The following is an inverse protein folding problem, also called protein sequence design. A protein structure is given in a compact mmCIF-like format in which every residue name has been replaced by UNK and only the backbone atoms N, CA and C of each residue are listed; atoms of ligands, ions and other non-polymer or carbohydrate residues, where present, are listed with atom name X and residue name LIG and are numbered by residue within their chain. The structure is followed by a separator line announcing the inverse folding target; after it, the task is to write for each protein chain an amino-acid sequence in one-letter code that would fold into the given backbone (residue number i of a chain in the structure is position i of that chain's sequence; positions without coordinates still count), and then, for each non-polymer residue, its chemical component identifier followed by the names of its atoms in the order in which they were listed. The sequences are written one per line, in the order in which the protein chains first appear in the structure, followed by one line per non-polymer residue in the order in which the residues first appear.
data_IF_493181911897
#
_entry.id   IF_493181911897
#
_cell.length_a   1.000
_cell.length_b   1.000
_cell.length_c   1.000
_cell.angle_alpha   90.00
_cell.angle_beta   90.00
_cell.angle_gamma   90.00
#
_symmetry.space_group_name_H-M   'P 1'
#
loop_
_entity.id
_entity.type
_entity.pdbx_description
1 polymer ?
#
# COMPACT_ATOMS: atom_id res chain seq x y z
N UNK A 1 -19.14 24.62 6.19
CA UNK A 1 -18.75 23.55 4.79
C UNK A 1 -18.93 22.08 6.12
N UNK A 2 -19.38 21.23 5.48
CA UNK A 2 -18.90 20.06 5.56
C UNK A 2 -17.86 19.26 5.95
N UNK A 3 -16.76 19.09 7.22
CA UNK A 3 -15.84 18.33 7.40
C UNK A 3 -16.13 16.98 6.53
N UNK A 4 -15.20 16.52 5.40
CA UNK A 4 -15.77 15.42 4.83
C UNK A 4 -14.81 14.55 5.85
N UNK A 5 -15.65 13.81 6.46
CA UNK A 5 -15.04 12.72 7.53
C UNK A 5 -13.92 11.68 6.46
N UNK A 6 -13.16 11.63 7.25
CA UNK A 6 -11.76 10.64 6.28
C UNK A 6 -12.16 9.03 6.54
N UNK A 7 -12.76 9.23 5.66
CA UNK A 7 -12.99 7.10 5.46
C UNK A 7 -12.02 6.56 3.99
N UNK A 8 -10.69 6.84 4.25
CA UNK A 8 -9.71 6.11 3.47
C UNK A 8 -10.48 4.62 3.48
N UNK A 9 -11.05 4.14 2.75
CA UNK A 9 -11.59 2.82 2.29
C UNK A 9 -9.94 1.87 1.88
N UNK A 10 -9.86 1.18 3.08
CA UNK A 10 -8.23 0.64 2.03
C UNK A 10 -9.08 -0.87 2.17
N UNK A 11 -8.74 -1.00 0.71
CA UNK A 11 -8.90 -2.26 0.03
C UNK A 11 -7.77 -3.44 -0.03
N UNK A 12 -7.95 -4.47 0.84
CA UNK A 12 -7.18 -5.71 1.69
C UNK A 12 -7.27 -6.55 0.13
N UNK A 13 -6.57 -6.42 -0.60
CA UNK A 13 -5.91 -7.66 -1.30
C UNK A 13 -6.26 -9.16 -0.59
N UNK A 14 -7.01 -9.92 -0.64
CA UNK A 14 -6.60 -11.21 -0.16
C UNK A 14 -6.83 -11.93 -1.80
N UNK A 15 -5.82 -13.27 -1.46
CA UNK A 15 -6.09 -14.80 -2.49
C UNK A 15 -4.97 -15.69 -1.70
N UNK A 16 -5.93 -16.52 -1.83
CA UNK A 16 -5.05 -17.78 -1.61
C UNK A 16 -4.66 -18.74 -3.01
N UNK A 17 -3.60 -20.00 -2.45
CA UNK A 17 -3.39 -20.89 -3.26
C UNK A 17 -3.67 -22.49 -4.15
N UNK A 18 -3.26 -22.48 -4.74
CA UNK A 18 -3.58 -23.63 -5.38
C UNK A 18 -2.49 -25.13 -6.14
N UNK A 19 -2.50 -25.87 -5.90
CA UNK A 19 -1.58 -27.18 -6.01
C UNK A 19 -1.69 -27.92 -7.26
N UNK A 20 -0.84 -28.50 -8.31
CA UNK A 20 -0.04 -29.27 -9.09
C UNK A 20 -0.36 -30.33 -9.35
N UNK A 21 -0.35 -30.40 -11.54
CA UNK A 21 -0.42 -32.19 -11.65
C UNK A 21 0.51 -31.97 -13.47
N UNK A 22 1.61 -32.90 -13.68
CA UNK A 22 2.49 -33.47 -14.77
C UNK A 22 2.37 -33.44 -16.07
N UNK A 23 2.16 -33.10 -17.60
CA UNK A 23 3.78 -33.44 -17.85
C UNK A 23 4.14 -32.74 -18.83
N UNK A 24 3.07 -32.18 -19.78
CA UNK A 24 3.01 -30.97 -20.27
C UNK A 24 3.86 -29.16 -19.61
N UNK A 25 4.35 -30.21 -18.55
CA UNK A 25 4.16 -29.37 -17.12
C UNK A 25 5.76 -28.89 -16.56
N UNK A 26 6.22 -28.94 -17.30
CA UNK A 26 8.19 -28.93 -17.06
C UNK A 26 7.90 -27.20 -17.22
N UNK A 27 7.72 -26.88 -18.63
CA UNK A 27 7.57 -25.43 -18.57
C UNK A 27 7.03 -24.50 -18.09
N UNK A 28 5.54 -25.35 -17.92
CA UNK A 28 4.35 -24.52 -17.19
C UNK A 28 4.76 -24.96 -15.50
N UNK A 29 5.36 -26.06 -15.00
CA UNK A 29 5.88 -25.93 -13.73
C UNK A 29 6.91 -24.82 -13.46
N UNK A 30 7.78 -24.85 -14.47
CA UNK A 30 9.09 -23.43 -14.16
C UNK A 30 7.88 -22.14 -14.63
N UNK A 31 7.48 -21.98 -15.01
CA UNK A 31 6.14 -20.78 -15.35
C UNK A 31 5.65 -20.53 -13.98
N UNK A 32 4.79 -21.35 -13.85
CA UNK A 32 3.87 -21.04 -12.26
C UNK A 32 5.22 -21.12 -10.70
N UNK A 33 5.81 -21.70 -11.08
CA UNK A 33 7.29 -21.90 -9.98
C UNK A 33 7.84 -20.12 -9.93
N UNK A 34 7.99 -19.78 -11.35
CA UNK A 34 8.28 -18.26 -11.13
C UNK A 34 7.07 -17.44 -10.99
N UNK A 35 5.92 -17.41 -11.58
CA UNK A 35 4.78 -16.60 -11.15
C UNK A 35 4.48 -16.98 -9.58
N UNK A 36 4.98 -17.82 -8.77
CA UNK A 36 4.23 -17.92 -7.31
C UNK A 36 5.16 -17.62 -6.35
N UNK A 37 6.86 -17.47 -6.91
CA UNK A 37 7.80 -16.30 -6.38
C UNK A 37 8.22 -15.15 -7.12
N UNK A 38 7.23 -14.62 -7.31
CA UNK A 38 6.52 -13.01 -8.05
C UNK A 38 5.80 -12.90 -7.00
N UNK A 39 4.40 -13.79 -6.96
CA UNK A 39 3.38 -13.78 -6.28
C UNK A 39 3.47 -13.15 -4.94
N UNK A 40 4.64 -14.09 -4.42
CA UNK A 40 5.62 -14.08 -2.67
C UNK A 40 5.86 -12.46 -2.87
N UNK A 41 6.59 -11.90 -3.48
CA UNK A 41 6.94 -10.25 -3.41
C UNK A 41 5.72 -9.41 -3.30
N UNK A 42 4.70 -9.76 -4.14
CA UNK A 42 3.44 -9.16 -4.04
C UNK A 42 2.61 -8.86 -2.60
N UNK A 43 2.51 -10.30 -1.84
CA UNK A 43 2.39 -10.72 -0.85
C UNK A 43 2.53 -9.98 0.11
N UNK A 44 4.28 -9.97 0.55
CA UNK A 44 4.85 -8.75 0.70
C UNK A 44 4.30 -7.74 0.99
N UNK A 45 4.74 -7.21 0.16
CA UNK A 45 3.89 -5.58 -0.50
C UNK A 45 2.12 -5.63 0.54
N UNK A 46 1.74 -6.49 0.29
CA UNK A 46 -0.41 -6.42 0.42
C UNK A 46 -0.01 -6.34 2.42
N UNK A 47 1.35 -7.08 2.80
CA UNK A 47 1.00 -6.96 4.22
C UNK A 47 1.56 -6.18 4.71
N UNK A 48 1.94 -5.03 4.26
CA UNK A 48 2.59 -3.80 4.81
C UNK A 48 1.43 -2.81 4.64
N UNK A 49 0.73 -3.13 3.62
CA UNK A 49 -0.67 -2.19 4.12
C UNK A 49 -1.25 -2.33 5.24
N UNK A 50 -0.82 -3.12 6.59
CA UNK A 50 -1.64 -3.39 7.84
C UNK A 50 -0.93 -1.94 8.19
N UNK A 51 0.42 -1.91 8.11
CA UNK A 51 0.73 -0.69 8.69
C UNK A 51 -0.34 0.54 8.21
N UNK A 52 -0.24 0.93 7.22
CA UNK A 52 -0.91 1.88 6.95
C UNK A 52 -2.37 2.15 7.50
N UNK A 53 -3.04 0.80 7.45
CA UNK A 53 -4.34 0.71 7.57
C UNK A 53 -4.61 1.32 9.77
N UNK A 54 -3.69 0.73 10.34
CA UNK A 54 -2.75 0.69 11.93
C UNK A 54 -3.04 2.53 11.60
N UNK A 55 -2.70 3.18 11.72
CA UNK A 55 -2.18 4.72 11.22
C UNK A 55 -3.59 5.49 11.82
N UNK A 56 -4.66 5.19 10.54
CA UNK A 56 -5.67 5.51 10.28
C UNK A 56 -6.72 5.11 11.20
N UNK A 57 -6.19 4.03 12.27
CA UNK A 57 -7.23 3.69 13.55
C UNK A 57 -6.60 4.42 14.28
N UNK A 58 -5.28 4.66 14.71
CA UNK A 58 -5.13 5.82 15.27
C UNK A 58 -5.65 7.25 15.51
N UNK A 59 -5.87 7.58 13.99
CA UNK A 59 -6.11 8.96 13.60
C UNK A 59 -7.31 9.27 13.86
N UNK A 60 -8.36 8.15 13.87
CA UNK A 60 -9.60 8.03 14.17
C UNK A 60 -10.27 8.16 15.35
N UNK A 61 -8.76 8.02 16.69
CA UNK A 61 -9.09 8.08 17.65
C UNK A 61 -8.83 8.89 17.89
N UNK A 62 -8.24 9.93 17.63
CA UNK A 62 -8.18 11.26 18.19
C UNK A 62 -9.15 11.89 17.83
N UNK A 63 -9.42 11.83 16.22
CA UNK A 63 -10.71 12.30 16.07
C UNK A 63 -12.33 12.29 16.55
N UNK A 64 -12.66 10.97 17.26
CA UNK A 64 -13.83 10.91 18.56
C UNK A 64 -13.27 11.63 19.88
N UNK A 65 -11.83 11.78 19.78
CA UNK A 65 -11.57 12.68 21.14
C UNK A 65 -12.15 14.04 21.20
N UNK A 66 -12.14 14.54 19.66
CA UNK A 66 -12.18 16.03 19.50
C UNK A 66 -13.78 15.87 18.40
N UNK A 67 -14.94 15.34 18.55
CA UNK A 67 -15.84 15.16 17.68
C UNK A 67 -16.51 16.53 17.03
N UNK A 68 -16.40 17.68 17.51
CA UNK A 68 -16.65 19.20 16.91
C UNK A 68 -15.39 19.96 16.30
N UNK A 69 -13.77 19.09 16.67
CA UNK A 69 -12.88 19.99 16.32
C UNK A 69 -12.21 20.98 17.13
N UNK A 70 -12.52 20.82 18.34
CA UNK A 70 -12.29 21.43 19.24
C UNK A 70 -11.08 21.26 20.16
N UNK A 71 -9.80 21.22 19.90
CA UNK A 71 -8.78 20.78 20.61
C UNK A 71 -8.69 21.40 22.02
N UNK A 72 -8.92 20.28 23.34
CA UNK A 72 -8.26 21.19 24.63
C UNK A 72 -7.02 20.63 25.07
N UNK A 73 -6.72 21.22 26.15
CA UNK A 73 -5.74 20.51 26.90
C UNK A 73 -5.77 19.39 27.54
N UNK A 74 -6.91 18.69 27.67
CA UNK A 74 -7.48 17.12 28.00
C UNK A 74 -7.56 15.81 26.61
N UNK A 75 -7.84 16.53 25.61
CA UNK A 75 -7.86 16.09 24.25
C UNK A 75 -6.38 16.13 23.72
N UNK A 76 -5.71 16.79 24.23
CA UNK A 76 -3.78 16.94 23.20
C UNK A 76 -3.49 15.81 24.51
N UNK A 77 -3.60 15.55 25.70
CA UNK A 77 -3.02 14.80 26.60
C UNK A 77 -3.49 13.41 26.24
N UNK A 78 -4.84 13.12 25.93
CA UNK A 78 -5.66 12.11 25.69
C UNK A 78 -4.76 11.32 24.24
N UNK A 79 -5.18 12.88 23.14
CA UNK A 79 -4.21 12.26 21.60
C UNK A 79 -2.87 12.12 21.62
N UNK A 80 -2.18 11.84 22.58
CA UNK A 80 -0.83 11.89 22.93
C UNK A 80 -0.08 10.36 22.26
N UNK A 81 -0.70 9.55 23.18
CA UNK A 81 -0.59 7.62 22.41
C UNK A 81 -0.66 7.51 21.48
N UNK A 82 -1.83 7.90 20.86
CA UNK A 82 -2.56 7.69 19.78
C UNK A 82 -1.51 7.85 18.29
N UNK A 83 -1.19 9.24 18.83
CA UNK A 83 0.13 10.09 17.71
C UNK A 83 1.35 9.59 17.61
N UNK A 84 1.48 8.93 18.90
CA UNK A 84 3.03 8.05 18.82
C UNK A 84 3.03 6.97 18.26
N UNK A 85 1.57 5.95 18.13
CA UNK A 85 1.20 5.10 17.86
C UNK A 85 1.16 5.03 16.01
N UNK A 86 0.72 6.13 15.74
CA UNK A 86 0.16 6.87 14.57
C UNK A 86 1.73 7.29 13.50
N UNK A 87 2.72 7.66 14.36
CA UNK A 87 4.17 7.89 13.79
C UNK A 87 4.70 6.76 13.93
N UNK A 88 4.51 5.95 14.60
CA UNK A 88 5.27 4.63 14.54
C UNK A 88 4.98 3.27 13.49
N UNK A 89 3.57 3.68 13.25
CA UNK A 89 3.15 2.80 12.39
C UNK A 89 3.21 3.07 10.56
N UNK A 90 3.46 4.24 10.43
CA UNK A 90 3.88 5.14 9.76
C UNK A 90 5.17 5.17 8.95
N UNK A 91 6.24 5.25 10.28
CA UNK A 91 7.78 5.55 9.62
C UNK A 91 7.63 3.39 9.10
N UNK A 92 6.76 2.45 10.05
CA UNK A 92 7.50 1.19 10.22
C UNK A 92 6.95 0.71 8.03
N UNK A 93 5.37 1.60 8.16
CA UNK A 93 4.78 1.48 6.37
C UNK A 93 6.08 1.78 5.61
N UNK A 94 6.75 2.98 5.50
CA UNK A 94 7.62 3.50 5.07
C UNK A 94 8.74 2.77 4.78
N UNK A 95 9.35 2.30 6.05
CA UNK A 95 10.38 1.31 5.84
C UNK A 95 10.61 -0.10 5.02
N UNK A 96 9.08 -0.55 5.55
CA UNK A 96 8.67 -1.76 4.56
C UNK A 96 8.62 -1.71 3.38
N UNK A 97 8.02 -0.47 2.83
CA UNK A 97 7.77 0.24 1.36
C UNK A 97 9.07 -0.18 0.44
N UNK A 98 10.26 0.36 1.12
CA UNK A 98 11.56 0.58 0.80
C UNK A 98 12.19 -0.48 0.60
N UNK A 99 11.64 -1.73 1.71
CA UNK A 99 12.26 -3.17 1.15
C UNK A 99 11.45 -3.58 -0.26
N UNK A 100 10.52 -3.42 -0.40
CA UNK A 100 9.74 -4.14 -1.50
C UNK A 100 10.42 -3.56 -2.74
N UNK A 101 10.63 -1.91 -2.85
CA UNK A 101 11.81 -1.41 -3.93
C UNK A 101 13.12 -2.22 -3.95
N UNK A 102 13.56 -2.39 -3.18
CA UNK A 102 15.14 -3.42 -3.26
C UNK A 102 14.44 -4.54 -4.13
N UNK A 103 13.67 -5.51 -3.88
CA UNK A 103 13.07 -6.47 -4.87
C UNK A 103 12.43 -6.05 -6.20
N UNK A 104 12.36 -4.72 -6.68
CA UNK A 104 12.12 -5.13 -7.96
C UNK A 104 12.85 -5.53 -8.93
N UNK A 105 14.52 -5.36 -8.69
CA UNK A 105 15.52 -6.09 -9.59
C UNK A 105 15.21 -7.40 -9.82
N UNK A 106 14.95 -8.36 -8.53
CA UNK A 106 14.48 -9.43 -8.85
C UNK A 106 13.42 -9.58 -9.31
N UNK A 107 12.21 -9.22 -9.29
CA UNK A 107 11.33 -9.28 -10.13
C UNK A 107 11.64 -9.41 -11.62
N UNK A 108 12.05 -7.86 -12.13
CA UNK A 108 12.61 -7.80 -14.01
C UNK A 108 13.43 -9.08 -13.92
N UNK A 109 14.17 -9.61 -13.54
CA UNK A 109 15.37 -10.78 -13.87
C UNK A 109 13.82 -11.98 -13.67
N UNK A 110 13.33 -12.26 -13.05
CA UNK A 110 12.04 -13.21 -13.23
C UNK A 110 11.59 -13.40 -13.76
N UNK A 111 10.69 -11.73 -14.09
CA UNK A 111 9.87 -12.00 -15.99
C UNK A 111 11.06 -12.08 -17.14
N UNK A 112 12.01 -12.13 -16.91
CA UNK A 112 13.02 -12.06 -18.14
C UNK A 112 13.35 -13.72 -18.32
N UNK A 113 13.02 -14.45 -17.73
CA UNK A 113 12.82 -16.16 -17.59
C UNK A 113 11.72 -16.71 -18.80
N UNK A 114 10.68 -15.81 -19.03
CA UNK A 114 9.29 -16.28 -19.41
C UNK A 114 10.28 -16.58 -20.79
N UNK A 115 10.09 -17.49 -21.40
CA UNK A 115 10.48 -18.06 -22.84
C UNK A 115 9.29 -17.42 -23.87
N UNK A 116 8.42 -17.99 -23.70
CA UNK A 116 7.04 -17.41 -24.09
C UNK A 116 6.65 -16.11 -24.32
N UNK A 117 6.71 -15.73 -25.55
CA UNK A 117 6.25 -13.64 -26.13
C UNK A 117 5.31 -13.51 -25.47
N UNK A 118 4.04 -13.44 -25.34
CA UNK A 118 3.37 -13.20 -24.99
C UNK A 118 2.96 -13.31 -23.55
N UNK A 119 3.65 -14.48 -22.88
CA UNK A 119 3.90 -14.11 -21.12
C UNK A 119 4.67 -13.49 -20.80
N UNK A 120 5.87 -13.51 -21.68
CA UNK A 120 6.99 -12.26 -21.10
C UNK A 120 6.64 -11.34 -21.21
N UNK A 121 5.95 -10.28 -22.24
CA UNK A 121 5.84 -9.26 -22.50
C UNK A 121 4.27 -9.06 -21.63
N UNK A 122 3.36 -9.70 -20.32
CA UNK A 122 2.63 -9.79 -19.47
C UNK A 122 3.67 -10.01 -18.24
N UNK A 123 4.18 -10.38 -17.80
CA UNK A 123 5.27 -10.42 -16.83
C UNK A 123 6.14 -9.20 -16.64
N UNK A 124 6.51 -8.62 -18.08
CA UNK A 124 7.13 -7.15 -17.95
C UNK A 124 6.46 -5.90 -18.18
N UNK A 125 5.22 -6.35 -17.93
CA UNK A 125 3.94 -5.37 -17.90
C UNK A 125 3.77 -5.23 -16.43
N UNK A 126 3.33 -6.08 -15.91
CA UNK A 126 3.46 -6.46 -14.08
C UNK A 126 4.43 -5.99 -13.32
N UNK A 127 5.48 -6.22 -13.64
CA UNK A 127 7.08 -5.93 -12.82
C UNK A 127 6.88 -4.31 -13.14
N UNK A 128 6.64 -3.43 -14.31
CA UNK A 128 6.60 -2.37 -14.58
C UNK A 128 5.48 -1.48 -13.83
N UNK A 129 3.91 -1.86 -13.71
CA UNK A 129 3.17 -1.61 -12.68
C UNK A 129 3.07 -1.86 -11.97
N UNK A 130 3.75 -2.59 -10.97
CA UNK A 130 4.28 -3.01 -9.62
C UNK A 130 5.46 -2.16 -9.47
N UNK A 131 6.24 -1.64 -10.03
CA UNK A 131 7.57 -0.72 -9.99
C UNK A 131 6.98 0.64 -9.41
N UNK A 132 5.89 1.23 -10.85
CA UNK A 132 5.10 2.21 -10.79
C UNK A 132 4.29 2.80 -9.42
N UNK A 133 3.42 1.30 -8.76
CA UNK A 133 2.64 1.22 -7.68
C UNK A 133 4.13 1.21 -6.19
N UNK A 134 4.39 0.96 -6.33
CA UNK A 134 6.00 0.62 -5.32
C UNK A 134 6.35 2.04 -5.13
N UNK A 135 6.79 3.00 -6.21
CA UNK A 135 6.82 4.38 -5.58
C UNK A 135 5.89 5.34 -5.18
N UNK A 136 5.26 4.98 -5.85
CA UNK A 136 3.54 6.12 -5.39
C UNK A 136 3.49 5.51 -3.78
N UNK A 137 3.12 4.55 -3.35
CA UNK A 137 3.13 4.05 -1.73
C UNK A 137 4.54 4.25 -0.95
N UNK A 138 5.98 4.68 -1.55
CA UNK A 138 7.08 5.12 -0.46
C UNK A 138 6.40 6.74 -0.45
N UNK A 139 6.18 7.13 -1.69
CA UNK A 139 5.75 8.75 -1.45
C UNK A 139 4.66 8.77 -0.85
N UNK A 140 3.58 7.90 -0.58
CA UNK A 140 2.70 8.43 0.20
C UNK A 140 2.68 7.52 1.91
N UNK A 141 3.63 6.75 1.88
CA UNK A 141 4.37 7.03 3.19
C UNK A 141 4.95 7.66 3.96
N UNK A 142 5.67 8.51 3.27
CA UNK A 142 6.34 9.88 3.73
C UNK A 142 5.10 10.57 4.33
N UNK A 143 4.32 11.01 2.57
CA UNK A 143 3.16 11.74 3.08
C UNK A 143 1.97 11.65 4.72
N UNK A 144 2.05 10.18 4.68
CA UNK A 144 1.61 9.91 6.10
C UNK A 144 2.31 10.35 7.14
N UNK A 145 3.34 10.02 7.24
CA UNK A 145 4.60 10.36 8.25
C UNK A 145 4.60 12.19 8.30
N UNK A 146 4.47 12.71 7.42
CA UNK A 146 4.00 14.19 7.58
C UNK A 146 2.70 14.64 8.02
N UNK A 147 1.81 14.11 7.60
CA UNK A 147 0.75 13.77 7.84
C UNK A 147 0.48 14.02 9.20
N UNK A 148 1.00 12.83 10.02
CA UNK A 148 0.81 12.59 11.37
C UNK A 148 1.47 13.37 12.15
N UNK A 149 2.74 13.86 11.69
CA UNK A 149 3.32 14.83 12.23
C UNK A 149 2.93 16.42 12.41
N UNK A 150 2.21 16.68 11.13
CA UNK A 150 1.38 18.21 11.25
C UNK A 150 0.26 18.08 12.05
N UNK A 151 -0.14 16.91 12.39
CA UNK A 151 -1.85 16.36 13.29
C UNK A 151 -0.81 16.80 14.66
N UNK A 152 0.56 16.22 14.61
CA UNK A 152 0.72 16.24 16.57
C UNK A 152 1.11 17.38 17.08
N UNK A 153 1.29 19.19 15.71
CA UNK A 153 1.74 20.05 15.90
C UNK A 153 0.57 20.67 16.15
N UNK A 154 -0.51 20.28 15.35
CA UNK A 154 -2.17 21.43 15.53
C UNK A 154 -2.63 20.45 16.77
N UNK A 155 -2.17 19.24 17.01
CA UNK A 155 -3.11 18.75 18.38
C UNK A 155 -2.21 19.77 19.87
N UNK A 156 -0.80 19.42 19.67
CA UNK A 156 -0.05 20.15 20.49
C UNK A 156 -0.32 22.05 20.97
N UNK A 157 -0.56 22.29 19.65
CA UNK A 157 -0.80 23.65 20.15
C UNK A 157 -2.67 24.28 19.80
N UNK A 158 -2.76 22.65 20.44
CA UNK A 158 -4.58 23.29 20.33
C UNK A 158 -5.30 23.96 19.09
N UNK A 159 -4.80 23.50 17.93
CA UNK A 159 -5.33 23.74 17.18
C UNK A 159 -5.05 25.01 16.17
N UNK A 160 -3.66 25.31 16.80
CA UNK A 160 -3.03 26.90 16.44
C UNK A 160 -1.98 26.47 15.39
N UNK A 161 -1.98 25.62 14.77
CA UNK A 161 -0.75 25.38 13.60
C UNK A 161 -1.74 24.97 12.65
N UNK A 162 -1.47 25.28 11.60
CA UNK A 162 -2.18 25.19 9.99
C UNK A 162 -0.97 24.56 9.38
N UNK A 163 -0.39 24.10 9.16
CA UNK A 163 0.48 23.21 8.69
C UNK A 163 0.09 22.18 8.68
N UNK A 164 -0.52 21.12 9.12
CA UNK A 164 -1.93 19.99 9.03
C UNK A 164 -2.76 20.12 7.60
N UNK A 165 -3.16 21.33 7.17
CA UNK A 165 -3.55 21.69 6.17
C UNK A 165 -3.01 21.40 4.56
N UNK A 166 -1.53 21.93 3.86
CA UNK A 166 -1.21 21.64 3.59
C UNK A 166 -0.46 19.92 3.78
N UNK A 167 -0.35 19.64 4.63
CA UNK A 167 -0.20 17.82 4.88
C UNK A 167 -1.48 17.29 4.28
N UNK A 168 -2.15 17.81 4.48
CA UNK A 168 -3.56 16.75 4.60
C UNK A 168 -3.84 17.02 2.73
N UNK A 169 -3.22 18.26 2.41
CA UNK A 169 -3.65 18.24 1.05
C UNK A 169 -3.11 17.13 0.23
N UNK A 170 -0.99 17.06 0.45
CA UNK A 170 -0.59 16.33 -0.19
C UNK A 170 -0.93 14.47 0.33
N UNK A 171 -1.32 14.39 1.60
CA UNK A 171 -1.69 13.40 1.43
C UNK A 171 -3.18 12.57 1.16
N UNK A 172 -3.98 13.14 0.77
CA UNK A 172 -4.93 13.10 0.11
C UNK A 172 -4.99 12.73 -1.61
N UNK A 173 -3.79 14.05 -2.18
CA UNK A 173 -3.66 13.73 -3.80
C UNK A 173 -2.97 12.27 -4.25
N UNK A 174 -2.03 12.11 -2.98
CA UNK A 174 -1.31 10.86 -2.94
C UNK A 174 -1.96 9.33 -3.01
N UNK A 175 -3.13 9.51 -1.64
CA UNK A 175 -3.66 8.44 -1.40
C UNK A 175 -5.06 7.92 -2.54
N UNK A 176 -5.33 9.24 -3.69
CA UNK A 176 -5.81 8.95 -4.84
C UNK A 176 -5.25 8.70 -6.32
N UNK A 177 -3.98 8.61 -5.91
CA UNK A 177 -2.74 8.40 -7.15
C UNK A 177 -2.29 6.88 -6.43
N UNK A 178 -2.50 6.27 -5.67
CA UNK A 178 -1.92 5.27 -5.26
C UNK A 178 -3.40 4.12 -5.32
N UNK A 179 -4.22 4.85 -5.13
CA UNK A 179 -5.67 4.10 -5.55
C UNK A 179 -5.74 3.73 -7.23
N UNK A 180 -5.33 4.77 -7.63
CA UNK A 180 -5.63 4.77 -9.19
C UNK A 180 -4.57 3.80 -9.61
N UNK A 181 -3.39 3.77 -8.87
CA UNK A 181 -1.98 2.92 -9.63
C UNK A 181 -2.35 1.22 -9.30
N UNK A 182 -3.35 1.20 -7.91
CA UNK A 182 -3.21 -0.57 -7.29
C UNK A 182 -4.35 -1.03 -8.56
N UNK A 183 -5.29 0.21 -9.36
CA UNK A 183 -6.24 -0.78 -9.65
C UNK A 183 -5.55 -1.10 -11.23
N UNK A 184 -4.92 -0.59 -11.44
CA UNK A 184 -3.72 -0.24 -13.16
C UNK A 184 -3.12 -1.76 -12.72
N UNK A 185 -2.13 -1.89 -11.67
CA UNK A 185 -1.44 -2.88 -11.29
C UNK A 185 -2.05 -4.02 -11.26
N UNK A 186 -3.49 -3.89 -9.83
CA UNK A 186 -4.15 -5.06 -10.30
C UNK A 186 -4.45 -5.91 -11.43
N UNK A 187 -4.95 -5.17 -12.63
CA UNK A 187 -5.48 -5.53 -13.78
C UNK A 187 -4.12 -6.28 -14.48
N UNK A 188 -2.98 -5.93 -14.36
CA UNK A 188 -2.08 -6.48 -15.41
C UNK A 188 -1.55 -7.51 -14.54
N UNK A 189 -1.38 -7.57 -13.74
CA UNK A 189 -1.23 -8.99 -12.59
C UNK A 189 -2.44 -10.14 -12.49
N UNK A 190 -3.50 -9.89 -12.84
CA UNK A 190 -4.75 -10.41 -13.29
C UNK A 190 -4.34 -11.10 -14.45
N UNK A 191 -4.29 -10.61 -15.65
CA UNK A 191 -3.91 -10.81 -17.01
C UNK A 191 -2.64 -11.61 -17.16
N UNK A 192 -1.72 -11.19 -16.22
CA UNK A 192 -0.52 -11.85 -16.04
C UNK A 192 -0.62 -13.57 -15.42
N UNK A 193 -1.48 -13.77 -14.55
CA UNK A 193 -1.80 -14.13 -13.51
C UNK A 193 -2.81 -15.94 -14.50
N UNK A 194 -4.00 -14.98 -14.91
CA UNK A 194 -4.80 -15.82 -15.70
C UNK A 194 -3.77 -16.35 -16.56
N UNK A 195 -2.87 -15.78 -17.49
CA UNK A 195 -2.05 -16.91 -18.58
C UNK A 195 -0.68 -18.01 -17.81
N UNK A 196 -0.43 -17.25 -16.99
CA UNK A 196 1.13 -18.70 -16.72
C UNK A 196 -0.38 -19.53 -15.54
N UNK A 197 -1.04 -19.22 -14.98
CA UNK A 197 -1.82 -20.55 -13.86
C UNK A 197 -3.01 -20.92 -14.29
N UNK A 198 -3.85 -20.29 -15.41
CA UNK A 198 -5.04 -20.39 -15.84
C UNK A 198 -6.40 -19.83 -14.74
N UNK A 199 -5.75 -19.71 -13.91
CA UNK A 199 -6.60 -19.05 -12.29
C UNK A 199 -6.68 -17.84 -12.51
N UNK A 200 -8.21 -16.91 -12.06
CA UNK A 200 -8.54 -15.95 -11.87
C UNK A 200 -8.02 -15.06 -10.53
N UNK A 201 -7.26 -14.57 -10.36
CA UNK A 201 -6.82 -13.64 -8.72
C UNK A 201 -8.31 -12.83 -8.84
N UNK A 202 -9.25 -13.58 -7.80
CA UNK A 202 -10.26 -13.23 -7.49
C UNK A 202 -10.21 -12.12 -6.11
N UNK A 203 -10.73 -10.96 -6.33
CA UNK A 203 -10.44 -10.03 -5.12
C UNK A 203 -11.27 -10.20 -4.05
#
# INVERSE_FOLDING_TARGET
MLKKSILALVVSLSLLTVVTGCSFVKDQVNATAIANDMDKIVKEANNNGEFSRKVDLQLAEIEKLAPEGKITPDVSKKAQPFLDNALKEAKAFSEAMKKIEADIPKLKELAAKFTDAETKKLAEQFVADFEKSSKLDIQFGVAQEQFVEAKGKNVKSLGKDSSIDDARVKYNDLVNQSEASINEFNKSWNEFNKKVTGEQVTK
#
